data_IF_333018493594
#
_entry.id   IF_333018493594
#
_cell.length_a   1.000
_cell.length_b   1.000
_cell.length_c   1.000
_cell.angle_alpha   90.00
_cell.angle_beta   90.00
_cell.angle_gamma   90.00
#
_symmetry.space_group_name_H-M   'P 1'
#
loop_
_entity.id
_entity.type
_entity.pdbx_description
1 polymer ?
#
# COMPACT_ATOMS: atom_id res chain seq x y z
N UNK A 1 -24.98 -12.42 -3.59
CA UNK A 1 -24.96 -10.92 -2.44
C UNK A 1 -23.39 -10.22 -3.60
N UNK A 2 -23.91 -9.24 -3.84
CA UNK A 2 -22.50 -8.29 -4.30
C UNK A 2 -21.88 -7.76 -2.85
N UNK A 3 -20.73 -8.64 -2.95
CA UNK A 3 -19.75 -8.47 -1.61
C UNK A 3 -19.40 -7.15 -1.45
N UNK A 4 -18.75 -6.36 -0.83
CA UNK A 4 -18.19 -4.84 -1.07
C UNK A 4 -16.95 -4.63 -1.67
N UNK A 5 -16.08 -6.20 -1.51
CA UNK A 5 -15.01 -6.31 -2.07
C UNK A 5 -15.40 -6.54 -3.33
N UNK A 6 -16.05 -6.84 -4.19
CA UNK A 6 -16.71 -6.89 -5.49
C UNK A 6 -16.63 -5.72 -6.16
N UNK A 7 -17.29 -4.90 -5.46
CA UNK A 7 -17.60 -3.60 -5.76
C UNK A 7 -16.33 -2.87 -5.79
N UNK A 8 -15.63 -2.26 -4.95
CA UNK A 8 -14.28 -1.99 -4.86
C UNK A 8 -13.18 -2.46 -6.17
N UNK A 9 -13.25 -4.12 -6.48
CA UNK A 9 -12.59 -4.57 -7.08
C UNK A 9 -13.16 -3.98 -8.90
N UNK A 10 -14.23 -3.63 -9.08
CA UNK A 10 -14.64 -3.41 -10.26
C UNK A 10 -14.29 -2.23 -10.94
N UNK A 11 -14.63 -1.37 -9.13
CA UNK A 11 -14.27 0.34 -9.66
C UNK A 11 -12.71 0.55 -9.76
N UNK A 12 -12.21 -0.24 -9.30
CA UNK A 12 -10.75 -0.61 -9.37
C UNK A 12 -9.97 -0.26 -10.93
N UNK A 13 -10.84 -1.89 -11.25
CA UNK A 13 -10.22 -2.10 -13.04
C UNK A 13 -10.94 -1.06 -13.59
N UNK A 14 -11.94 -0.47 -13.23
CA UNK A 14 -12.45 0.94 -13.93
C UNK A 14 -11.46 2.34 -14.13
N UNK A 15 -10.87 1.78 -12.75
CA UNK A 15 -9.69 3.59 -12.42
C UNK A 15 -8.63 3.43 -13.36
N UNK A 16 -7.96 2.25 -13.01
CA UNK A 16 -7.17 1.61 -13.78
C UNK A 16 -6.16 1.44 -15.08
N UNK A 17 -7.98 1.83 -16.06
CA UNK A 17 -7.43 1.84 -17.55
C UNK A 17 -7.65 3.21 -17.72
N UNK A 18 -8.57 4.06 -16.91
CA UNK A 18 -8.69 5.14 -17.18
C UNK A 18 -7.27 5.85 -16.85
N UNK A 19 -6.20 5.77 -15.62
CA UNK A 19 -5.07 6.00 -15.29
C UNK A 19 -3.88 5.76 -16.85
N UNK A 20 -3.98 4.68 -16.91
CA UNK A 20 -3.38 3.81 -18.01
C UNK A 20 -3.50 4.69 -19.37
N UNK A 21 -4.56 5.46 -19.70
CA UNK A 21 -4.57 6.40 -21.44
C UNK A 21 -3.88 7.75 -20.99
N UNK A 22 -3.73 7.92 -19.84
CA UNK A 22 -2.98 9.47 -19.09
C UNK A 22 -1.43 9.18 -19.04
N UNK A 23 -1.01 8.30 -18.56
CA UNK A 23 -0.20 8.11 -17.57
C UNK A 23 0.92 6.47 -18.16
N UNK A 24 1.44 6.81 -19.16
CA UNK A 24 2.83 5.57 -19.32
C UNK A 24 3.38 5.13 -18.31
N UNK A 25 3.82 3.62 -18.65
CA UNK A 25 4.65 3.11 -17.66
C UNK A 25 6.38 3.53 -17.72
N UNK A 26 6.59 3.88 -18.68
CA UNK A 26 7.80 4.55 -18.71
C UNK A 26 8.12 6.42 -17.60
N UNK A 27 6.84 6.76 -18.20
CA UNK A 27 6.82 8.25 -16.91
C UNK A 27 7.08 7.39 -15.51
N UNK A 28 6.35 6.66 -15.56
CA UNK A 28 6.49 6.29 -13.84
C UNK A 28 7.96 5.56 -13.52
N UNK A 29 8.64 4.76 -14.53
CA UNK A 29 9.86 4.16 -14.60
C UNK A 29 11.08 5.40 -14.24
N UNK A 30 10.49 6.61 -15.06
CA UNK A 30 11.28 8.14 -14.81
C UNK A 30 11.48 8.47 -13.58
N UNK A 31 10.23 8.15 -13.00
CA UNK A 31 9.76 9.46 -11.72
C UNK A 31 10.68 8.33 -10.70
N UNK A 32 10.25 6.97 -10.92
CA UNK A 32 11.04 6.05 -9.84
C UNK A 32 12.70 6.03 -9.41
N UNK A 33 13.45 6.24 -10.74
CA UNK A 33 14.55 6.27 -10.78
C UNK A 33 14.98 7.47 -10.63
N UNK A 34 14.24 8.60 -10.29
CA UNK A 34 14.61 9.89 -10.01
C UNK A 34 14.84 10.18 -8.11
N UNK A 35 13.84 8.97 -7.72
CA UNK A 35 13.26 8.99 -5.96
C UNK A 35 14.60 8.39 -5.48
N UNK A 36 15.51 8.74 -4.30
CA UNK A 36 16.36 8.26 -3.76
C UNK A 36 15.77 8.15 -1.55
N UNK A 37 13.99 8.13 -1.40
CA UNK A 37 13.82 8.03 -0.46
C UNK A 37 12.82 6.91 -0.05
N UNK A 38 13.32 5.79 -1.00
CA UNK A 38 12.85 4.62 -0.50
C UNK A 38 13.30 3.71 0.80
N UNK A 39 12.74 3.21 1.42
CA UNK A 39 13.17 2.33 2.70
C UNK A 39 12.75 0.93 2.67
N UNK A 40 13.82 0.12 3.08
CA UNK A 40 13.57 -1.86 3.42
C UNK A 40 12.45 -1.35 4.76
N UNK A 41 11.28 -1.64 4.30
CA UNK A 41 9.98 -2.22 5.09
C UNK A 41 10.22 -3.13 5.70
N UNK A 42 10.53 -4.27 5.10
CA UNK A 42 10.41 -6.00 5.79
C UNK A 42 12.07 -5.61 7.24
N UNK A 43 12.98 -5.08 6.72
CA UNK A 43 14.55 -4.65 7.45
C UNK A 43 13.80 -4.35 8.62
N UNK A 44 13.37 -3.30 8.33
CA UNK A 44 13.15 -2.56 9.59
C UNK A 44 12.37 -3.15 10.75
N UNK A 45 11.45 -3.77 10.39
CA UNK A 45 10.40 -4.63 11.04
C UNK A 45 11.80 -6.05 11.90
N UNK A 46 12.56 -6.93 11.04
CA UNK A 46 13.44 -7.69 11.32
C UNK A 46 14.35 -7.24 12.33
N UNK A 47 14.89 -5.84 12.10
CA UNK A 47 15.92 -5.46 13.02
C UNK A 47 14.85 -5.07 14.23
N UNK A 48 14.02 -4.72 14.63
CA UNK A 48 13.54 -4.77 15.68
C UNK A 48 12.83 -6.31 16.29
N UNK A 49 12.62 -7.65 15.44
CA UNK A 49 12.61 -8.84 16.34
C UNK A 49 13.63 -9.63 16.28
N UNK A 50 15.36 -9.39 16.22
CA UNK A 50 16.43 -9.28 16.21
C UNK A 50 16.78 -8.52 17.69
N UNK A 51 15.88 -7.42 17.85
CA UNK A 51 16.20 -6.87 18.79
C UNK A 51 15.20 -6.94 20.34
N UNK A 52 14.69 -7.77 19.99
CA UNK A 52 13.31 -8.33 21.14
C UNK A 52 12.16 -6.66 20.92
N UNK A 53 12.21 -6.22 20.26
CA UNK A 53 11.13 -5.52 20.18
C UNK A 53 10.14 -5.46 19.29
N UNK A 54 9.00 -4.89 19.53
CA UNK A 54 7.68 -5.13 19.16
C UNK A 54 7.88 -3.84 17.86
N UNK A 55 7.48 -4.06 16.67
CA UNK A 55 7.26 -3.48 15.66
C UNK A 55 5.70 -3.36 15.57
N UNK A 56 5.57 -1.67 15.18
CA UNK A 56 3.73 -1.41 15.14
C UNK A 56 4.08 -0.82 13.58
N UNK A 57 3.20 -1.13 13.30
CA UNK A 57 2.94 -0.43 11.37
C UNK A 57 1.67 0.43 12.06
N UNK A 58 1.80 1.62 12.01
CA UNK A 58 0.30 2.60 12.04
C UNK A 58 0.00 2.48 10.72
N UNK A 59 -1.78 2.77 10.83
CA UNK A 59 -2.59 3.49 9.50
C UNK A 59 -2.83 4.76 10.24
N UNK A 60 -3.03 4.95 8.43
CA UNK A 60 -3.64 6.99 8.21
C UNK A 60 -4.59 6.29 7.45
N UNK A 61 -5.97 6.38 7.90
CA UNK A 61 -7.31 6.50 7.52
C UNK A 61 -7.90 7.24 7.54
N UNK A 62 -8.34 7.35 6.36
CA UNK A 62 -10.00 8.76 6.79
C UNK A 62 -11.21 8.47 6.77
N UNK A 63 -11.47 7.28 5.90
CA UNK A 63 -12.45 6.42 6.15
C UNK A 63 -12.61 5.26 5.78
N UNK A 64 -13.81 4.42 6.35
CA UNK A 64 -14.14 3.23 5.59
C UNK A 64 -15.78 2.56 5.20
N UNK A 65 -15.92 1.70 4.42
CA UNK A 65 -17.13 1.14 3.92
C UNK A 65 -17.77 1.13 5.33
N UNK A 66 -17.36 0.63 6.16
CA UNK A 66 -18.21 0.09 7.53
C UNK A 66 -18.31 1.35 8.50
N UNK A 67 -17.54 2.11 8.63
CA UNK A 67 -17.61 3.22 9.74
C UNK A 67 -18.00 4.57 9.19
N UNK A 68 -17.72 4.87 7.71
CA UNK A 68 -17.99 6.01 7.15
C UNK A 68 -16.84 6.84 7.51
N UNK A 69 -16.76 8.05 7.54
CA UNK A 69 -15.95 9.61 7.88
C UNK A 69 -15.25 8.61 9.38
N UNK A 70 -14.09 8.29 9.76
CA UNK A 70 -13.20 8.45 11.24
C UNK A 70 -12.93 10.05 11.28
N UNK A 71 -12.15 10.39 10.72
CA UNK A 71 -11.68 11.87 11.14
C UNK A 71 -12.41 12.70 9.75
N UNK A 72 -13.14 13.78 10.44
CA UNK A 72 -13.70 15.25 10.16
C UNK A 72 -12.57 16.00 9.34
N UNK A 73 -11.13 16.34 10.24
CA UNK A 73 -10.36 16.96 10.19
C UNK A 73 -9.13 15.91 9.70
N UNK A 74 -9.38 15.15 9.12
CA UNK A 74 -8.18 14.50 8.57
C UNK A 74 -6.86 15.53 7.74
N UNK A 75 -5.89 14.97 8.68
CA UNK A 75 -4.62 15.56 7.99
C UNK A 75 -3.89 14.42 7.85
N UNK A 76 -3.68 13.97 6.65
CA UNK A 76 -2.26 12.60 6.72
C UNK A 76 -0.89 12.69 7.32
N UNK A 77 -0.48 14.28 7.16
CA UNK A 77 0.83 14.77 7.12
C UNK A 77 0.93 14.79 8.98
N UNK A 78 0.14 15.33 9.69
CA UNK A 78 -0.39 15.74 10.76
C UNK A 78 -0.12 14.52 12.02
N UNK A 79 -0.78 13.47 11.11
CA UNK A 79 -1.16 12.00 11.68
C UNK A 79 0.15 11.13 11.80
N UNK A 80 1.04 11.19 10.44
CA UNK A 80 2.14 10.88 10.56
C UNK A 80 3.30 11.49 11.51
N UNK A 81 3.40 12.53 11.90
CA UNK A 81 4.25 12.88 12.53
C UNK A 81 3.78 12.66 14.13
N UNK A 82 2.45 12.72 14.44
CA UNK A 82 2.20 12.15 15.70
C UNK A 82 2.55 10.64 15.49
N UNK A 83 2.54 9.93 14.87
CA UNK A 83 3.28 8.69 14.80
C UNK A 83 4.59 8.75 14.61
N UNK A 84 5.39 9.08 13.91
CA UNK A 84 6.77 9.31 13.97
C UNK A 84 7.62 9.66 15.39
N UNK A 85 6.80 10.39 16.48
CA UNK A 85 7.02 11.10 17.37
C UNK A 85 7.24 10.23 18.80
N UNK A 86 5.80 8.99 17.67
CA UNK A 86 5.82 8.10 18.70
C UNK A 86 6.67 6.91 18.76
N UNK A 87 7.41 6.87 17.43
CA UNK A 87 8.53 5.84 17.43
C UNK A 87 7.94 4.57 16.87
N UNK A 88 6.84 4.99 15.60
CA UNK A 88 6.51 3.40 14.92
C UNK A 88 7.38 3.01 14.20
N UNK A 89 7.24 1.92 13.87
CA UNK A 89 8.08 1.42 13.31
C UNK A 89 8.20 1.66 11.57
N UNK A 90 6.38 1.33 11.19
CA UNK A 90 6.25 1.43 9.55
C UNK A 90 5.08 2.26 9.72
N UNK A 91 4.41 2.97 8.76
CA UNK A 91 3.47 3.38 8.45
C UNK A 91 2.56 2.73 7.36
N UNK A 92 1.01 2.56 7.68
CA UNK A 92 0.16 1.96 6.16
C UNK A 92 -0.48 3.00 5.97
N UNK A 93 -0.53 3.41 4.69
CA UNK A 93 -1.15 4.72 3.85
C UNK A 93 -2.30 4.22 3.41
N UNK A 94 -3.55 4.25 3.25
CA UNK A 94 -4.95 4.08 2.86
C UNK A 94 -4.74 4.70 1.48
N UNK A 95 -4.91 4.34 0.16
CA UNK A 95 -4.46 5.01 -1.13
C UNK A 95 -5.84 5.03 -1.70
N UNK A 96 -6.94 4.13 -1.77
CA UNK A 96 -8.05 3.81 -2.56
C UNK A 96 -9.29 4.73 -2.14
N UNK A 97 -9.37 5.57 -3.09
CA UNK A 97 -10.21 6.97 -3.17
C UNK A 97 -11.53 6.97 -3.04
N UNK A 98 -12.25 5.73 -3.58
CA UNK A 98 -13.81 5.94 -3.55
C UNK A 98 -14.62 5.74 -2.07
N UNK A 99 -14.15 4.33 -1.25
CA UNK A 99 -14.61 3.68 -0.39
C UNK A 99 -13.63 3.75 1.10
N UNK A 100 -12.47 4.27 1.02
CA UNK A 100 -11.48 4.73 1.89
C UNK A 100 -11.20 6.43 1.88
N UNK A 101 -11.29 6.87 1.06
CA UNK A 101 -10.80 8.48 0.55
C UNK A 101 -9.47 8.78 1.42
N UNK A 102 -8.79 7.68 0.43
CA UNK A 102 -7.43 7.69 0.44
C UNK A 102 -6.85 8.49 -1.05
N UNK A 103 -5.20 8.53 -1.15
CA UNK A 103 -4.58 9.36 -2.24
C UNK A 103 -3.55 8.88 -2.13
N UNK A 104 -2.51 8.22 -3.38
CA UNK A 104 -1.38 8.16 -3.33
C UNK A 104 -0.53 9.85 -3.10
N UNK A 105 -0.88 10.69 -3.36
CA UNK A 105 -0.52 12.00 -2.99
C UNK A 105 -0.41 11.84 -1.75
N UNK A 106 -0.96 11.33 -0.81
CA UNK A 106 -0.49 11.23 0.63
C UNK A 106 0.45 10.31 1.09
N UNK A 107 0.97 9.19 0.52
CA UNK A 107 2.47 8.81 0.58
C UNK A 107 3.46 9.95 0.25
N UNK A 108 3.23 10.33 -1.11
CA UNK A 108 4.54 11.74 -1.02
C UNK A 108 4.57 12.80 -0.63
N UNK A 109 3.38 13.18 0.25
CA UNK A 109 3.45 14.09 0.65
C UNK A 109 4.25 13.63 2.60
N UNK A 110 3.55 12.79 2.57
CA UNK A 110 4.37 12.32 3.91
C UNK A 110 5.87 12.04 3.63
N UNK A 111 6.55 10.76 2.74
CA UNK A 111 7.84 10.58 2.59
C UNK A 111 8.30 11.84 2.32
N UNK A 112 7.75 13.30 1.61
CA UNK A 112 9.05 14.64 1.65
C UNK A 112 9.45 14.70 3.40
N UNK A 113 8.52 14.62 4.65
CA UNK A 113 8.79 15.45 5.62
C UNK A 113 9.27 14.04 6.42
N UNK A 114 9.01 12.66 6.57
CA UNK A 114 8.75 11.88 7.76
C UNK A 114 9.75 10.69 7.01
N UNK A 115 11.04 10.00 7.27
CA UNK A 115 11.41 9.03 7.10
C UNK A 115 11.09 7.38 7.73
N UNK A 116 10.22 7.69 7.76
CA UNK A 116 9.16 5.82 7.91
C UNK A 116 9.47 5.33 6.64
N UNK A 117 9.41 3.33 6.46
CA UNK A 117 9.01 2.63 5.55
C UNK A 117 7.19 2.85 5.73
N UNK A 118 6.46 2.96 3.96
CA UNK A 118 5.53 3.39 3.88
C UNK A 118 4.49 2.09 3.32
N UNK A 119 4.21 1.32 3.74
CA UNK A 119 3.18 0.40 3.14
C UNK A 119 2.27 1.20 2.28
N UNK A 120 1.55 1.20 0.73
CA UNK A 120 0.95 1.51 0.52
C UNK A 120 -0.55 0.29 0.52
N UNK A 121 -1.76 0.92 0.90
CA UNK A 121 -2.85 -0.19 1.65
C UNK A 121 -3.60 0.57 0.26
N UNK A 122 -3.69 -0.26 -0.40
CA UNK A 122 -4.72 -0.31 -1.47
C UNK A 122 -5.17 -2.07 -2.10
N UNK A 123 -5.94 -1.76 -3.31
CA UNK A 123 -6.32 -3.06 -3.79
C UNK A 123 -5.59 -3.07 -4.55
N UNK A 124 -4.56 -4.02 -4.80
CA UNK A 124 -3.81 -4.16 -5.92
C UNK A 124 -4.40 -5.54 -6.93
N UNK A 125 -4.32 -5.12 -8.21
CA UNK A 125 -5.34 -6.01 -9.46
C UNK A 125 -4.07 -6.36 -10.44
N UNK A 126 -3.53 -5.33 -10.78
CA UNK A 126 -2.46 -5.17 -12.28
C UNK A 126 -1.06 -4.43 -11.63
N UNK A 127 -0.18 -5.00 -12.19
CA UNK A 127 1.08 -5.01 -12.54
C UNK A 127 1.62 -3.40 -12.30
N UNK A 128 0.74 -2.61 -12.96
CA UNK A 128 0.88 -0.78 -13.12
C UNK A 128 0.74 -0.31 -12.23
N UNK A 129 -0.19 -0.72 -10.98
CA UNK A 129 -0.77 -0.28 -9.72
C UNK A 129 0.91 0.05 -8.79
N UNK A 130 1.53 -0.95 -8.84
CA UNK A 130 2.74 -1.32 -8.12
C UNK A 130 4.08 -0.19 -8.56
N UNK A 131 4.11 0.26 -10.15
CA UNK A 131 4.56 1.10 -10.38
C UNK A 131 4.45 2.06 -10.11
N UNK A 132 2.92 2.72 -9.96
CA UNK A 132 2.37 3.80 -9.64
C UNK A 132 2.97 4.22 -7.94
N UNK A 133 2.38 2.98 -7.14
CA UNK A 133 2.87 3.19 -5.98
C UNK A 133 4.31 3.37 -4.95
N UNK A 134 5.10 2.76 -6.25
CA UNK A 134 6.38 3.02 -6.12
C UNK A 134 6.76 4.56 -6.38
N UNK A 135 5.93 5.38 -7.61
CA UNK A 135 6.77 6.32 -8.21
C UNK A 135 5.87 7.51 -7.01
N UNK A 136 5.27 7.29 -6.02
CA UNK A 136 4.61 8.02 -4.81
C UNK A 136 5.60 8.04 -3.75
N UNK A 137 6.87 7.14 -3.76
CA UNK A 137 7.45 6.93 -2.87
C UNK A 137 6.95 5.19 -1.47
N UNK A 138 6.09 4.79 -2.12
CA UNK A 138 5.78 3.53 -1.09
C UNK A 138 6.97 2.59 -0.92
N UNK A 139 7.33 1.71 0.08
CA UNK A 139 8.22 0.66 0.30
C UNK A 139 7.80 -0.59 0.21
N UNK A 140 6.29 -0.65 0.42
CA UNK A 140 5.69 -1.90 0.27
C UNK A 140 4.21 -1.94 -0.11
N UNK A 141 3.39 -2.99 -0.53
CA UNK A 141 1.86 -2.86 -0.98
C UNK A 141 1.88 -4.38 -0.23
N UNK A 142 0.28 -4.18 -0.68
CA UNK A 142 -0.79 -5.30 -0.32
C UNK A 142 -1.34 -6.47 -1.22
N UNK A 143 -0.90 -7.31 -0.81
CA UNK A 143 -1.30 -8.46 -1.52
C UNK A 143 -3.01 -9.18 -0.62
N UNK A 144 -4.05 -8.67 -1.52
CA UNK A 144 -5.31 -9.17 -0.43
C UNK A 144 -5.80 -10.33 -1.61
N UNK A 145 -5.63 -11.72 -1.44
CA UNK A 145 -5.73 -12.95 -1.74
C UNK A 145 -7.48 -13.50 -1.90
N UNK A 146 -8.37 -12.61 -0.97
CA UNK A 146 -9.91 -12.78 -1.40
C UNK A 146 -9.59 -12.15 -2.53
N UNK A 147 -9.63 -10.89 -3.17
CA UNK A 147 -9.74 -10.33 -3.96
C UNK A 147 -9.39 -10.42 -5.62
N UNK A 148 -8.25 -11.92 -5.76
CA UNK A 148 -7.39 -11.60 -6.93
C UNK A 148 -7.04 -13.46 -6.96
N UNK A 149 -6.87 -13.67 -7.89
CA UNK A 149 -6.67 -15.35 -7.96
C UNK A 149 -5.13 -15.19 -8.37
N UNK A 150 -4.98 -16.37 -7.56
CA UNK A 150 -3.22 -16.65 -7.08
C UNK A 150 -2.17 -16.71 -8.23
N UNK A 151 -2.79 -16.58 -9.71
CA UNK A 151 -1.89 -16.55 -11.12
C UNK A 151 -1.76 -14.79 -10.53
N UNK A 152 -2.36 -14.44 -10.48
CA UNK A 152 -2.04 -12.90 -10.50
C UNK A 152 -1.23 -12.07 -9.13
N UNK A 153 -2.24 -12.92 -8.04
CA UNK A 153 -0.87 -12.34 -7.02
C UNK A 153 0.30 -13.03 -6.78
N UNK A 154 0.63 -13.88 -7.78
CA UNK A 154 1.81 -14.31 -8.20
C UNK A 154 2.61 -13.30 -8.56
N UNK A 155 2.12 -12.57 -10.26
CA UNK A 155 2.59 -11.28 -11.18
C UNK A 155 3.07 -10.31 -9.96
N UNK A 156 1.62 -10.07 -9.20
CA UNK A 156 2.24 -9.46 -8.37
C UNK A 156 2.97 -8.58 -7.47
N UNK A 157 3.05 -10.44 -7.02
CA UNK A 157 4.27 -10.48 -6.07
C UNK A 157 5.69 -10.01 -6.33
N UNK A 158 6.09 -11.12 -7.55
CA UNK A 158 7.25 -10.68 -8.81
C UNK A 158 7.79 -9.02 -9.43
N UNK A 159 6.87 -8.30 -9.64
CA UNK A 159 6.74 -7.82 -10.24
C UNK A 159 7.49 -6.25 -8.59
N UNK A 160 6.61 -6.32 -7.43
CA UNK A 160 7.05 -5.83 -6.32
C UNK A 160 8.38 -5.92 -5.92
N UNK A 161 9.03 -7.58 -6.17
CA UNK A 161 10.51 -7.65 -5.94
C UNK A 161 11.42 -6.75 -6.97
N UNK A 162 10.89 -7.44 -8.23
CA UNK A 162 11.27 -6.13 -9.29
C UNK A 162 12.24 -4.94 -8.81
N UNK A 163 10.76 -4.15 -7.88
CA UNK A 163 10.98 -2.70 -7.44
C UNK A 163 11.69 -2.43 -5.96
N UNK A 164 11.91 -4.12 -5.65
CA UNK A 164 12.87 -3.54 -4.27
C UNK A 164 11.94 -3.38 -3.53
N UNK A 165 10.36 -3.93 -3.63
CA UNK A 165 9.11 -3.41 -2.75
C UNK A 165 8.86 -4.88 -1.72
N UNK A 166 8.85 -4.33 -0.40
CA UNK A 166 8.27 -5.68 0.48
C UNK A 166 6.84 -5.82 0.14
N UNK A 167 6.03 -6.99 0.37
CA UNK A 167 4.52 -7.55 -0.02
C UNK A 167 4.56 -7.57 1.64
N UNK A 168 3.00 -7.30 1.67
CA UNK A 168 2.37 -8.16 2.82
C UNK A 168 1.12 -8.60 1.94
N UNK A 169 0.87 -9.56 2.53
CA UNK A 169 -0.60 -10.76 2.07
C UNK A 169 -0.84 -10.81 3.27
N UNK A 170 -2.36 -10.46 2.33
CA UNK A 170 -3.70 -10.57 3.86
C UNK A 170 -4.46 -11.68 3.32
N UNK A 171 -4.90 -12.46 3.90
CA UNK A 171 -5.75 -13.78 3.97
C UNK A 171 -6.71 -13.91 4.95
N UNK A 172 -7.34 -14.43 4.43
CA UNK A 172 -9.06 -14.70 5.73
C UNK A 172 -8.95 -15.56 5.79
N UNK A 173 -8.79 -16.69 5.16
CA UNK A 173 -8.84 -18.10 5.26
C UNK A 173 -7.59 -18.97 5.53
N UNK A 174 -8.14 -20.50 6.22
CA UNK A 174 -6.46 -21.01 6.16
C UNK A 174 -6.53 -21.61 4.95
N UNK A 175 -7.15 -21.63 4.11
CA UNK A 175 -6.69 -21.67 2.42
C UNK A 175 -6.03 -21.17 2.12
N UNK A 176 -6.72 -19.79 2.21
CA UNK A 176 -5.33 -18.52 1.47
C UNK A 176 -4.40 -18.74 2.04
N UNK A 177 -4.06 -19.09 3.79
CA UNK A 177 -2.59 -19.01 4.59
C UNK A 177 -1.70 -19.88 3.64
N UNK A 178 -2.64 -21.28 3.20
CA UNK A 178 -1.69 -22.22 2.38
C UNK A 178 -1.45 -21.82 1.40
N UNK A 179 -2.04 -21.22 0.35
CA UNK A 179 -1.41 -20.63 -0.96
C UNK A 179 -0.51 -19.23 -0.76
N UNK A 180 -0.60 -18.65 0.17
CA UNK A 180 0.32 -17.78 0.44
C UNK A 180 1.65 -18.22 0.82
N UNK A 181 1.55 -18.90 1.33
CA UNK A 181 3.01 -19.98 1.73
C UNK A 181 3.66 -20.56 0.65
N UNK A 182 3.08 -21.03 -0.74
CA UNK A 182 3.54 -21.73 -2.10
C UNK A 182 4.40 -20.73 -2.77
#
# INVERSE_FOLDING_TARGET
MNNILDKIIRKKIEKIEEVKKNVSLDLLKDKIAKNDSFLNFKEKIFNNVKNNKISIIAEIKKASPSAGIIFNDYDPIKIANIYNDNKVTCLSVLTEEDFFLGSLKHIDQIKKKIKLPVLCKDFFIDPFQIYQAKSYGADAILIILAGINNDNAQKLYNEALKLNMSVIVEVHTVEEAKEALK
#
